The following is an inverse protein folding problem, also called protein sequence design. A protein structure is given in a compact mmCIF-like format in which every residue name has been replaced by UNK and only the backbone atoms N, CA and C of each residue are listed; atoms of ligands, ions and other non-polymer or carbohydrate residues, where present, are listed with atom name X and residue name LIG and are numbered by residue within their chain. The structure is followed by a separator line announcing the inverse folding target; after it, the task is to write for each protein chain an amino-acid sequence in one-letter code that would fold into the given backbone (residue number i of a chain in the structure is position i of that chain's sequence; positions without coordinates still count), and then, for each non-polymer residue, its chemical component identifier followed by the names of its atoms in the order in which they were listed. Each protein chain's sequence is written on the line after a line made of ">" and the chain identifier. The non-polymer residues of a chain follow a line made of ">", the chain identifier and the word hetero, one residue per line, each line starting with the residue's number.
data_IF_440824347190
#
_entry.id   IF_440824347190
#
_cell.length_a   1.000
_cell.length_b   1.000
_cell.length_c   1.000
_cell.angle_alpha   90.00
_cell.angle_beta   90.00
_cell.angle_gamma   90.00
#
_symmetry.space_group_name_H-M   'P 1'
#
loop_
_entity.id
_entity.type
_entity.pdbx_description
1 polymer ?
#
# COMPACT_ATOMS: atom_id res chain seq x y z
N UNK A 1 -13.54 5.50 -12.78
CA UNK A 1 -12.82 5.02 -14.06
C UNK A 1 -11.26 5.79 -13.95
N UNK A 2 -10.43 5.01 -13.74
CA UNK A 2 -8.88 5.48 -13.60
C UNK A 2 -8.03 5.51 -14.96
N UNK A 3 -7.07 6.42 -15.17
CA UNK A 3 -6.24 6.67 -15.72
C UNK A 3 -5.14 5.75 -15.84
N UNK A 4 -4.83 5.13 -14.36
CA UNK A 4 -3.88 4.02 -14.56
C UNK A 4 -4.11 2.78 -14.79
N UNK A 5 -3.48 2.12 -15.42
CA UNK A 5 -4.09 1.12 -16.23
C UNK A 5 -3.67 -0.13 -15.30
N UNK A 6 -2.37 -0.44 -14.90
CA UNK A 6 -1.37 -0.91 -13.62
C UNK A 6 -0.34 -0.53 -13.32
N UNK A 7 -0.18 -0.86 -12.07
CA UNK A 7 1.26 -0.99 -11.11
C UNK A 7 2.32 -2.17 -11.22
N UNK A 8 3.56 -2.28 -11.71
CA UNK A 8 4.24 -3.61 -11.45
C UNK A 8 5.04 -3.31 -10.90
N UNK A 9 5.29 -3.93 -9.29
CA UNK A 9 6.51 -3.50 -8.52
C UNK A 9 7.33 -4.66 -8.65
N UNK A 10 8.32 -4.75 -8.19
CA UNK A 10 9.27 -6.04 -7.70
C UNK A 10 9.69 -6.36 -6.68
N UNK A 11 9.53 -7.32 -6.13
CA UNK A 11 9.48 -7.68 -4.74
C UNK A 11 10.66 -8.69 -4.68
N UNK A 12 11.63 -8.34 -3.33
CA UNK A 12 12.87 -9.12 -3.20
C UNK A 12 12.46 -10.78 -2.49
N UNK A 13 10.95 -10.88 -1.89
CA UNK A 13 10.81 -12.32 -1.39
C UNK A 13 9.57 -12.47 -1.75
N UNK A 14 8.81 -12.97 -2.55
CA UNK A 14 7.19 -12.87 -3.02
C UNK A 14 6.33 -13.44 -1.77
N UNK A 15 7.24 -14.35 -1.20
CA UNK A 15 6.07 -15.53 -0.33
C UNK A 15 6.04 -14.27 0.83
N UNK A 16 7.02 -13.68 1.58
CA UNK A 16 6.85 -12.51 2.59
C UNK A 16 5.49 -11.37 2.16
N UNK A 17 5.85 -11.23 0.70
CA UNK A 17 4.94 -10.06 0.12
C UNK A 17 3.67 -10.43 0.07
N UNK A 18 3.40 -11.91 -0.55
CA UNK A 18 1.98 -12.35 -0.63
C UNK A 18 1.53 -12.56 1.04
N UNK A 19 2.01 -12.28 1.72
CA UNK A 19 1.68 -12.40 3.74
C UNK A 19 0.19 -10.86 3.70
N UNK A 20 1.74 -10.00 3.28
CA UNK A 20 0.59 -8.93 3.65
C UNK A 20 -0.19 -8.51 2.59
N UNK A 21 0.22 -8.35 1.40
CA UNK A 21 -0.41 -7.94 0.25
C UNK A 21 -1.87 -8.86 -0.08
N UNK A 22 -1.36 -9.50 -0.26
CA UNK A 22 -3.08 -10.57 -0.39
C UNK A 22 -4.54 -10.07 0.54
N UNK A 23 -3.94 -9.96 1.63
CA UNK A 23 -4.74 -9.76 3.21
C UNK A 23 -4.91 -8.40 3.13
N UNK A 24 -4.13 -7.37 2.74
CA UNK A 24 -4.41 -5.84 2.62
C UNK A 24 -5.00 -5.40 1.14
N UNK A 25 -4.94 -6.25 -0.18
CA UNK A 25 -5.60 -5.99 -0.93
C UNK A 25 -7.11 -6.61 -1.25
N UNK A 26 -7.33 -7.47 -0.47
CA UNK A 26 -8.63 -7.82 -0.38
C UNK A 26 -9.42 -6.91 0.69
N UNK A 27 -8.76 -6.88 1.82
CA UNK A 27 -9.23 -5.81 2.73
C UNK A 27 -9.66 -4.19 2.30
N UNK A 28 -8.82 -4.03 1.18
CA UNK A 28 -9.53 -2.80 0.11
C UNK A 28 -10.36 -2.86 -0.55
N UNK A 29 -10.96 -4.04 -1.02
CA UNK A 29 -11.81 -4.49 -2.19
C UNK A 29 -11.18 -4.91 -3.55
N UNK A 30 -9.86 -5.28 -3.64
CA UNK A 30 -9.50 -5.21 -4.89
C UNK A 30 -9.49 -7.25 -4.44
N UNK A 31 -9.97 -7.69 -5.76
CA UNK A 31 -9.82 -9.33 -6.27
C UNK A 31 -8.77 -9.57 -6.85
N UNK A 32 -8.46 -10.92 -6.42
CA UNK A 32 -7.19 -11.71 -7.27
C UNK A 32 -8.08 -11.86 -8.54
N UNK A 33 -6.56 -11.09 -9.30
CA UNK A 33 -6.84 -11.19 -11.25
C UNK A 33 -5.74 -12.25 -11.75
N UNK A 34 -4.44 -12.31 -11.44
CA UNK A 34 -3.78 -13.60 -12.13
C UNK A 34 -3.03 -13.69 -10.78
N UNK A 35 -2.25 -15.23 -11.24
CA UNK A 35 -1.33 -15.46 -10.59
C UNK A 35 -0.15 -16.47 -11.82
N UNK A 36 1.12 -17.11 -10.93
CA UNK A 36 1.82 -17.44 -11.72
C UNK A 36 3.00 -17.67 -10.79
N UNK A 37 4.25 -18.50 -11.66
CA UNK A 37 5.08 -18.74 -10.54
C UNK A 37 5.71 -17.64 -9.88
N UNK A 38 6.09 -16.11 -10.65
CA UNK A 38 7.06 -15.23 -10.64
C UNK A 38 6.36 -14.10 -10.14
N UNK A 39 4.82 -14.30 -9.85
CA UNK A 39 4.31 -13.25 -9.35
C UNK A 39 2.87 -13.35 -8.97
N UNK A 40 2.14 -12.25 -8.66
CA UNK A 40 0.56 -11.92 -8.75
C UNK A 40 0.39 -10.67 -9.00
N UNK A 41 -1.16 -10.62 -9.58
CA UNK A 41 -2.17 -8.98 -9.51
C UNK A 41 -3.40 -9.74 -8.96
N UNK A 42 -3.83 -7.80 -8.52
CA UNK A 42 -5.08 -7.77 -7.56
C UNK A 42 -5.52 -6.67 -8.65
N UNK A 43 -6.64 -6.72 -8.77
CA UNK A 43 -7.49 -5.82 -9.48
C UNK A 43 -8.82 -5.10 -8.81
N UNK A 44 -8.61 -3.46 -8.59
CA UNK A 44 -10.01 -3.27 -8.34
C UNK A 44 -10.34 -2.31 -9.67
N UNK A 45 -12.00 -2.19 -9.55
CA UNK A 45 -12.39 -1.80 -10.88
C UNK A 45 -11.64 -1.97 -12.13
N UNK A 46 -10.71 -0.75 -13.27
CA UNK A 46 -9.87 -1.15 -13.93
C UNK A 46 -8.81 -0.86 -13.59
N UNK A 47 -8.10 -1.14 -12.53
CA UNK A 47 -7.07 -0.66 -11.82
C UNK A 47 -6.44 -2.17 -11.22
N UNK A 48 -4.87 -2.55 -11.56
CA UNK A 48 -4.27 -3.55 -11.01
C UNK A 48 -2.77 -3.34 -10.90
N UNK A 49 -2.33 -4.08 -9.89
CA UNK A 49 -1.50 -3.84 -9.32
C UNK A 49 -0.79 -5.45 -9.45
N UNK A 50 0.64 -5.51 -10.16
CA UNK A 50 1.48 -6.55 -10.24
C UNK A 50 2.42 -6.84 -9.33
N UNK A 51 2.68 -7.95 -8.67
CA UNK A 51 4.09 -8.16 -7.80
C UNK A 51 4.65 -9.21 -8.26
N UNK A 52 5.91 -9.02 -8.69
CA UNK A 52 6.92 -10.08 -9.22
C UNK A 52 8.16 -10.25 -8.55
N UNK A 53 8.90 -11.38 -8.17
CA UNK A 53 9.72 -11.54 -7.44
C UNK A 53 10.91 -11.38 -8.49
N UNK A 54 11.93 -10.11 -8.18
CA UNK A 54 12.79 -9.72 -8.21
C UNK A 54 13.71 -10.45 -8.81
N UNK A 55 13.93 -10.33 -9.87
CA UNK A 55 15.49 -11.87 -10.50
C UNK A 55 16.52 -11.29 -9.51
N UNK A 56 17.44 -12.59 -9.51
CA UNK A 56 18.35 -13.26 -8.62
C UNK A 56 19.29 -11.65 -9.03
N UNK A 57 19.48 -11.91 -10.09
CA UNK A 57 20.66 -10.88 -10.38
C UNK A 57 20.79 -9.23 -9.83
N UNK A 58 19.59 -9.11 -9.52
CA UNK A 58 19.38 -7.46 -8.97
C UNK A 58 18.65 -7.42 -7.69
N UNK A 59 19.26 -8.48 -6.85
CA UNK A 59 18.68 -8.84 -5.35
C UNK A 59 19.38 -8.34 -4.63
N UNK A 60 21.04 -8.25 -5.22
CA UNK A 60 21.95 -7.16 -4.71
C UNK A 60 21.63 -5.91 -4.19
N UNK A 61 21.19 -5.33 -4.76
CA UNK A 61 20.27 -3.70 -5.07
C UNK A 61 19.89 -3.53 -4.05
N UNK A 62 19.39 -2.43 -3.01
CA UNK A 62 18.45 -2.35 -2.31
C UNK A 62 17.22 -1.05 -2.32
N UNK A 63 16.36 -1.27 -2.54
CA UNK A 63 15.14 -0.21 -2.80
C UNK A 63 15.25 0.57 -1.42
N UNK A 64 14.90 1.47 -1.71
CA UNK A 64 14.53 2.44 -0.68
C UNK A 64 13.67 3.65 -0.38
N UNK A 65 12.80 3.80 -0.15
CA UNK A 65 11.79 4.67 -0.27
C UNK A 65 11.99 6.29 -0.34
N UNK A 66 13.56 6.50 0.12
CA UNK A 66 14.15 7.98 0.19
C UNK A 66 15.23 8.10 -0.99
N UNK A 67 15.04 7.07 -1.99
CA UNK A 67 15.95 7.48 -3.07
C UNK A 67 15.17 7.57 -4.46
N UNK A 68 15.26 7.45 -5.49
CA UNK A 68 14.57 8.31 -6.68
C UNK A 68 14.03 6.91 -7.10
N UNK A 69 12.57 6.94 -7.12
CA UNK A 69 11.56 5.91 -7.18
C UNK A 69 10.54 6.03 -6.86
N UNK A 70 9.50 5.26 -6.38
CA UNK A 70 8.68 5.08 -5.69
C UNK A 70 8.55 5.72 -4.26
N UNK A 71 8.21 6.85 -3.85
CA UNK A 71 8.05 6.96 -2.55
C UNK A 71 7.13 6.41 -1.44
N UNK A 72 6.17 6.14 -1.83
CA UNK A 72 4.85 5.37 -1.51
C UNK A 72 3.67 5.08 -2.50
N UNK A 73 3.27 3.94 -2.03
CA UNK A 73 1.66 3.55 -2.08
C UNK A 73 0.49 4.19 -1.46
N UNK A 74 -0.94 4.94 -1.95
CA UNK A 74 -1.76 5.58 -1.34
C UNK A 74 -2.69 5.23 -1.49
N UNK A 75 -3.46 4.58 -0.72
CA UNK A 75 -4.60 3.84 -0.84
C UNK A 75 -6.06 4.75 -0.49
N UNK A 76 -7.23 4.95 -0.39
CA UNK A 76 -8.19 5.53 -0.32
C UNK A 76 -9.45 4.44 -0.08
N UNK A 77 -10.29 4.61 1.62
CA UNK A 77 -10.77 4.37 1.63
C UNK A 77 -12.16 5.14 2.10
N UNK A 78 -13.15 4.47 2.43
CA UNK A 78 -14.72 5.81 2.36
C UNK A 78 -14.27 6.48 4.14
N UNK A 79 -14.00 5.70 4.70
CA UNK A 79 -14.57 6.37 6.17
C UNK A 79 -13.04 6.34 7.35
N UNK A 80 -13.10 7.02 8.32
CA UNK A 80 -11.69 7.66 9.34
C UNK A 80 -12.19 6.08 10.08
N UNK A 81 -13.55 5.50 10.42
CA UNK A 81 -13.49 4.17 10.87
C UNK A 81 -12.54 2.67 10.34
N UNK A 82 -12.88 2.76 8.85
CA UNK A 82 -12.22 1.98 8.07
C UNK A 82 -10.58 2.57 8.34
N UNK A 83 -10.09 3.50 8.57
CA UNK A 83 -8.37 3.85 8.78
C UNK A 83 -8.09 3.12 10.29
N UNK A 84 -9.19 3.64 11.30
CA UNK A 84 -8.59 2.99 12.65
C UNK A 84 -8.87 1.53 12.73
N UNK A 85 -9.75 0.76 12.00
CA UNK A 85 -9.55 -0.50 11.94
C UNK A 85 -8.31 -1.21 11.49
N UNK A 86 -8.08 -0.54 10.59
CA UNK A 86 -6.63 -1.02 9.75
C UNK A 86 -5.54 -1.21 10.37
N UNK A 87 -5.40 0.63 11.36
CA UNK A 87 -4.29 0.68 12.23
C UNK A 87 -4.66 -0.17 13.43
N UNK A 88 -5.41 -0.98 13.82
CA UNK A 88 -5.71 -1.98 15.27
C UNK A 88 -5.07 -3.35 14.52
N UNK A 89 -5.17 -4.03 13.35
CA UNK A 89 -5.42 -4.53 12.47
C UNK A 89 -3.23 -5.07 12.23
N UNK A 90 -3.00 -3.53 11.77
CA UNK A 90 -1.38 -3.61 11.52
C UNK A 90 -0.91 -4.02 13.19
N UNK A 91 -1.30 -3.40 13.87
CA UNK A 91 -0.83 -3.52 15.39
C UNK A 91 -1.07 -5.22 15.40
N UNK A 92 -1.67 -5.99 15.82
CA UNK A 92 -1.70 -7.05 15.79
C UNK A 92 -1.47 -8.10 14.76
N UNK A 93 -1.16 -7.37 13.51
CA UNK A 93 -0.25 -8.40 12.51
C UNK A 93 1.30 -8.20 13.02
N UNK A 94 1.66 -7.59 13.99
CA UNK A 94 3.26 -6.91 14.29
C UNK A 94 3.77 -6.09 12.59
N UNK A 95 2.64 -5.55 12.05
CA UNK A 95 3.21 -5.07 10.70
C UNK A 95 4.23 -3.45 11.10
N UNK A 96 5.36 -2.80 10.64
CA UNK A 96 5.57 -1.97 11.04
C UNK A 96 4.92 -0.27 11.06
N UNK A 97 4.16 0.22 11.84
CA UNK A 97 3.77 1.46 11.55
C UNK A 97 4.77 2.66 11.34
N UNK A 98 4.93 3.40 10.01
CA UNK A 98 5.10 4.96 10.61
C UNK A 98 4.56 6.01 11.06
N UNK A 99 5.24 6.45 11.83
CA UNK A 99 4.95 8.22 12.65
C UNK A 99 3.43 7.87 13.48
N UNK A 100 3.83 7.02 14.29
CA UNK A 100 3.19 6.82 15.13
C UNK A 100 2.85 7.65 16.03
N UNK A 101 3.57 8.71 16.56
CA UNK A 101 3.38 9.58 17.39
C UNK A 101 2.37 10.72 16.61
N UNK A 102 2.01 10.73 15.55
CA UNK A 102 1.24 11.78 14.93
C UNK A 102 0.09 11.06 14.33
N UNK A 103 0.09 9.72 14.57
CA UNK A 103 -1.25 9.05 13.42
C UNK A 103 -2.39 9.84 14.79
N UNK A 104 -3.12 9.95 13.85
CA UNK A 104 -3.52 9.66 12.17
C UNK A 104 -3.33 10.63 11.54
N UNK A 105 -2.72 11.99 11.58
CA UNK A 105 -2.96 13.01 11.05
C UNK A 105 -1.09 13.24 10.64
N UNK A 106 0.02 12.43 10.37
CA UNK A 106 1.01 12.23 10.09
C UNK A 106 1.47 12.53 8.95
N UNK A 107 0.00 12.71 7.84
CA UNK A 107 -0.10 13.80 6.28
C UNK A 107 -0.62 15.06 6.52
N UNK A 108 -0.72 15.46 7.82
CA UNK A 108 -1.65 17.16 7.87
C UNK A 108 -3.14 17.05 8.52
N UNK A 109 -3.17 17.84 9.16
CA UNK A 109 -4.54 17.90 9.98
C UNK A 109 -6.02 17.50 9.52
N UNK A 110 -6.20 17.85 8.17
CA UNK A 110 -7.02 16.99 7.37
C UNK A 110 -6.97 16.13 6.65
N UNK A 111 -5.90 15.34 6.87
CA UNK A 111 -5.33 13.66 5.83
C UNK A 111 -5.24 13.03 7.08
N UNK A 112 -6.66 12.50 6.99
CA UNK A 112 -6.21 11.15 8.26
C UNK A 112 -6.09 9.96 7.47
N UNK A 113 -5.64 9.20 8.01
CA UNK A 113 -4.58 8.13 7.14
C UNK A 113 -3.52 7.54 8.23
N UNK A 114 -2.92 6.27 7.80
CA UNK A 114 -2.50 5.19 8.65
C UNK A 114 -1.20 4.55 7.73
N UNK A 115 -0.04 5.19 8.13
CA UNK A 115 1.23 4.47 7.24
C UNK A 115 1.99 3.57 7.54
N UNK A 116 2.44 2.80 6.55
CA UNK A 116 3.28 1.57 7.41
C UNK A 116 4.57 0.67 6.37
N UNK A 117 5.24 0.22 6.98
CA UNK A 117 5.71 -0.64 5.72
C UNK A 117 5.48 -2.22 5.67
N UNK A 118 5.98 -2.08 3.68
CA UNK A 118 5.55 -4.09 3.61
C UNK A 118 7.10 -4.43 4.18
N UNK A 119 6.98 -5.88 3.51
CA UNK A 119 8.95 -6.63 3.61
C UNK A 119 9.95 -5.89 3.24
N UNK A 120 9.74 -5.49 2.33
CA UNK A 120 10.40 -4.54 1.34
C UNK A 120 11.05 -3.24 1.88
N UNK A 121 10.00 -2.49 2.71
CA UNK A 121 10.20 -1.53 3.62
C UNK A 121 9.30 -0.29 2.07
N UNK A 122 8.71 -0.79 1.67
CA UNK A 122 7.57 0.04 0.92
C UNK A 122 6.56 0.60 1.28
N UNK A 123 7.01 2.38 1.66
CA UNK A 123 5.75 2.43 2.68
C UNK A 123 4.62 2.98 2.09
N UNK A 124 3.71 2.35 2.70
CA UNK A 124 2.04 2.48 2.42
C UNK A 124 1.60 3.30 3.45
N UNK A 125 0.54 3.89 2.57
CA UNK A 125 -0.50 4.84 3.08
C UNK A 125 -1.66 4.29 2.92
N UNK A 126 -2.81 4.43 3.64
CA UNK A 126 -4.48 4.34 3.57
C UNK A 126 -5.16 5.53 4.37
N UNK A 127 -5.86 5.99 3.36
CA UNK A 127 -6.25 7.58 3.68
C UNK A 127 -8.19 7.70 3.55
N UNK A 128 -8.39 7.88 4.67
CA UNK A 128 -9.91 8.33 4.30
C UNK A 128 -10.25 9.16 3.47
N UNK A 129 -11.60 9.15 2.61
CA UNK A 129 -11.82 10.45 1.39
C UNK A 129 -12.52 11.23 2.66
N UNK A 130 -12.47 12.39 1.80
CA UNK A 130 -13.01 13.73 2.26
C UNK A 130 -14.08 13.54 2.38
N UNK A 131 -15.01 13.58 3.35
CA UNK A 131 -16.71 13.43 3.69
C UNK A 131 -17.22 13.90 2.50
N UNK A 132 -16.76 15.18 1.60
CA UNK A 132 -17.60 15.83 0.64
C UNK A 132 -16.74 15.41 -0.59
N UNK A 133 -15.90 14.75 -1.24
CA UNK A 133 -15.41 14.23 -1.90
C UNK A 133 -14.62 15.06 -2.51
N UNK A 134 -14.36 16.32 -1.73
CA UNK A 134 -13.57 17.52 -2.50
C UNK A 134 -12.18 16.81 -1.93
N UNK A 135 -11.10 17.29 -2.64
CA UNK A 135 -9.53 16.97 -2.77
C UNK A 135 -9.01 18.50 -2.90
N UNK A 136 -8.69 19.20 -1.77
CA UNK A 136 -7.95 19.75 -1.67
C UNK A 136 -6.10 19.54 -1.44
N UNK A 137 -5.50 19.79 -2.54
CA UNK A 137 -4.08 19.51 -2.48
C UNK A 137 -3.38 20.64 -2.24
N UNK A 138 -3.40 20.03 -0.14
CA UNK A 138 -1.94 21.36 -0.32
C UNK A 138 -0.67 20.62 0.00
N UNK A 139 0.16 20.40 -0.60
CA UNK A 139 1.22 20.08 -0.99
C UNK A 139 2.23 20.80 -0.42
#
# INVERSE_FOLDING_TARGET
>A
MSLIHHIEINVSDLTASKQLWLWLLEKLGFSKYQEWEQGFSYKEDDTYIVFVQTAERFLDGSYHRGRTGLNHLAFAVDTKHQVDELYKELQSRGIPLLYPERHPFAGGKEHYAVFFEDPDRIKVEVAARSPFGQTKHIH
#
